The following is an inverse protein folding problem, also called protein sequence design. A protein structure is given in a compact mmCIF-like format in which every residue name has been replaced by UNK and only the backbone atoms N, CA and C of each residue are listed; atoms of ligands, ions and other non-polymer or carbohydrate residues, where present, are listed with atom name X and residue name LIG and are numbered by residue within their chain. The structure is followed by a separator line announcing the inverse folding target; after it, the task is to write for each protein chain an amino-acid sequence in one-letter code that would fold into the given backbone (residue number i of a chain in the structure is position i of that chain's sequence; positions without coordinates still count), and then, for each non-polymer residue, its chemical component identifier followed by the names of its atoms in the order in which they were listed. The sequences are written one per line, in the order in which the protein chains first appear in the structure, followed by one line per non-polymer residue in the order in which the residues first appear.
data_IF_572048914147
#
_entry.id   IF_572048914147
#
_cell.length_a   1.000
_cell.length_b   1.000
_cell.length_c   1.000
_cell.angle_alpha   90.00
_cell.angle_beta   90.00
_cell.angle_gamma   90.00
#
_symmetry.space_group_name_H-M   'P 1'
#
loop_
_entity.id
_entity.type
_entity.pdbx_description
1 polymer ?
#
# COMPACT_ATOMS: atom_id res chain seq x y z
N UNK A 1 -14.81 -6.78 -5.07
CA UNK A 1 -14.18 -6.27 -3.67
C UNK A 1 -12.85 -5.52 -3.85
N UNK A 2 -13.17 -4.04 -2.99
CA UNK A 2 -11.51 -3.58 -3.14
C UNK A 2 -10.69 -3.84 -2.04
N UNK A 3 -9.63 -4.09 -2.17
CA UNK A 3 -8.77 -4.22 -1.09
C UNK A 3 -8.53 -3.00 -0.35
N UNK A 4 -7.96 -2.97 0.91
CA UNK A 4 -8.01 -1.71 1.74
C UNK A 4 -6.25 -1.66 1.26
N UNK A 5 -5.76 -0.45 2.31
CA UNK A 5 -4.24 -0.01 2.14
C UNK A 5 -3.76 -1.27 2.99
N UNK A 6 -4.65 -1.31 3.94
CA UNK A 6 -4.09 -2.53 5.31
C UNK A 6 -3.88 -4.26 5.04
N UNK A 7 -4.44 -4.42 3.99
CA UNK A 7 -4.49 -5.67 3.03
C UNK A 7 -3.34 -5.54 2.07
N UNK A 8 -2.82 -4.41 1.81
CA UNK A 8 -1.69 -4.30 1.02
C UNK A 8 -0.46 -4.55 1.62
N UNK A 9 -0.84 -3.82 2.69
CA UNK A 9 0.64 -3.66 3.88
C UNK A 9 0.80 -4.86 4.37
N UNK A 10 -0.53 -5.74 4.71
CA UNK A 10 -0.22 -7.36 5.28
C UNK A 10 0.25 -7.79 4.30
N UNK A 11 0.23 -7.86 2.90
CA UNK A 11 0.67 -8.61 2.06
C UNK A 11 2.19 -8.57 1.56
N UNK A 12 2.57 -7.17 1.72
CA UNK A 12 3.68 -6.68 1.61
C UNK A 12 4.75 -7.30 2.68
N UNK A 13 4.41 -7.02 4.30
CA UNK A 13 4.90 -7.63 5.68
C UNK A 13 5.11 -8.98 5.38
N UNK A 14 4.07 -9.87 4.67
CA UNK A 14 3.16 -11.24 4.17
C UNK A 14 5.46 -11.62 3.48
N UNK A 15 5.18 -11.04 2.67
CA UNK A 15 6.00 -11.01 1.05
C UNK A 15 7.98 -10.77 2.16
N UNK A 16 7.56 -10.06 2.71
CA UNK A 16 9.42 -9.44 3.51
C UNK A 16 9.55 -11.08 4.54
N UNK A 17 8.50 -11.39 4.99
CA UNK A 17 8.74 -12.65 6.02
C UNK A 17 8.98 -13.63 5.35
N UNK A 18 8.53 -14.41 4.12
CA UNK A 18 8.78 -15.17 3.47
C UNK A 18 10.24 -14.80 3.02
N UNK A 19 10.58 -13.71 2.47
CA UNK A 19 12.04 -13.58 1.40
C UNK A 19 13.01 -13.98 2.65
N UNK A 20 12.84 -13.43 3.87
CA UNK A 20 13.77 -13.45 4.81
C UNK A 20 14.14 -15.15 5.32
N UNK A 21 12.70 -16.03 6.24
CA UNK A 21 13.04 -17.09 6.35
C UNK A 21 13.79 -17.99 4.91
N UNK A 22 13.44 -17.52 3.57
CA UNK A 22 13.82 -18.24 2.70
C UNK A 22 15.37 -18.34 2.04
N UNK A 23 16.27 -19.67 2.35
CA UNK A 23 17.85 -19.89 2.21
C UNK A 23 18.03 -19.61 0.57
N UNK A 24 17.11 -19.83 -0.62
CA UNK A 24 16.64 -19.64 -1.64
C UNK A 24 16.88 -18.53 -2.61
N UNK A 25 17.79 -18.11 -2.96
CA UNK A 25 17.85 -16.44 -3.69
C UNK A 25 16.78 -16.33 -4.26
N UNK A 26 16.75 -17.18 -5.43
CA UNK A 26 15.35 -17.42 -6.51
C UNK A 26 13.92 -16.84 -5.47
N UNK A 27 14.15 -17.71 -4.35
CA UNK A 27 12.63 -17.09 -3.82
C UNK A 27 12.49 -16.28 -2.90
N UNK A 28 14.01 -15.50 -2.64
CA UNK A 28 13.76 -14.65 -1.90
C UNK A 28 13.70 -13.19 -3.04
N UNK A 29 13.98 -13.14 -3.79
CA UNK A 29 13.93 -12.30 -4.87
C UNK A 29 12.52 -12.36 -5.37
N UNK A 30 11.81 -13.31 -5.32
CA UNK A 30 10.57 -13.05 -6.01
C UNK A 30 9.64 -12.57 -5.12
N UNK A 31 10.02 -12.64 -3.98
CA UNK A 31 9.32 -12.64 -2.67
C UNK A 31 9.16 -10.84 -2.33
N UNK A 32 10.80 -10.84 -2.65
CA UNK A 32 10.91 -8.91 -2.40
C UNK A 32 10.06 -8.13 -3.87
N UNK A 33 10.41 -8.71 -4.84
CA UNK A 33 9.57 -8.46 -5.94
C UNK A 33 8.13 -7.89 -5.20
N UNK A 34 7.23 -9.19 -5.13
CA UNK A 34 6.17 -9.30 -4.33
C UNK A 34 5.42 -8.37 -3.14
N UNK A 35 6.53 -8.20 -2.85
CA UNK A 35 6.54 -7.27 -1.36
C UNK A 35 6.89 -5.55 -1.55
N UNK A 36 7.67 -5.28 -2.88
CA UNK A 36 7.39 -4.07 -3.70
C UNK A 36 6.00 -3.62 -4.23
N UNK A 37 5.85 -4.63 -5.38
CA UNK A 37 4.20 -4.82 -5.62
C UNK A 37 3.04 -4.34 -4.83
N UNK A 38 3.06 -4.82 -3.67
CA UNK A 38 1.99 -4.81 -2.85
C UNK A 38 2.05 -3.13 -1.87
N UNK A 39 3.51 -3.15 -1.68
CA UNK A 39 3.92 -2.05 -1.28
C UNK A 39 3.11 -0.57 -1.87
N UNK A 40 3.91 -0.65 -3.20
CA UNK A 40 3.22 0.07 -4.46
C UNK A 40 1.81 0.50 -4.67
N UNK A 41 1.18 -0.92 -4.17
CA UNK A 41 -0.58 -0.41 -4.28
C UNK A 41 -1.38 -0.04 -2.84
N UNK A 42 -0.59 0.04 -1.90
CA UNK A 42 -0.35 0.81 -1.16
C UNK A 42 -0.40 2.15 -0.87
N UNK A 43 0.37 2.57 -1.19
CA UNK A 43 1.00 3.88 -1.73
C UNK A 43 0.59 4.25 -2.26
N UNK A 44 -0.36 4.04 -3.37
CA UNK A 44 -1.35 4.71 -4.31
C UNK A 44 -2.39 4.59 -3.97
N UNK A 45 -2.91 3.79 -3.51
CA UNK A 45 -4.26 3.52 -2.70
C UNK A 45 -4.52 5.13 -1.73
N UNK A 46 -3.16 5.46 -0.93
CA UNK A 46 -3.06 6.35 -0.08
C UNK A 46 -2.87 7.95 -0.41
N UNK A 47 -2.14 7.55 -1.53
CA UNK A 47 -2.26 8.82 -2.21
C UNK A 47 -3.75 9.22 -2.60
N UNK A 48 -4.06 8.60 -3.48
CA UNK A 48 -5.67 8.56 -3.37
C UNK A 48 -6.74 9.28 -2.51
N UNK A 49 -6.77 8.67 -1.20
CA UNK A 49 -7.52 8.96 0.01
C UNK A 49 -6.79 10.56 0.65
N UNK A 50 -5.48 10.84 0.39
CA UNK A 50 -4.84 12.15 0.65
C UNK A 50 -5.29 13.16 -0.06
N UNK A 51 -5.45 12.68 -1.66
CA UNK A 51 -6.24 13.89 -2.34
C UNK A 51 -7.18 13.96 -2.20
N UNK A 52 -8.51 13.16 -1.89
CA UNK A 52 -9.86 13.09 -1.68
C UNK A 52 -9.63 14.06 -0.52
N UNK A 53 -9.51 13.42 0.88
CA UNK A 53 -9.25 14.40 1.99
C UNK A 53 -9.09 16.10 1.73
N UNK A 54 -8.10 16.03 1.22
CA UNK A 54 -7.70 17.72 0.63
C UNK A 54 -8.86 18.14 -0.08
N UNK A 55 -9.29 17.79 -1.21
CA UNK A 55 -10.75 18.44 -2.04
C UNK A 55 -11.80 17.97 -1.04
N UNK A 56 -12.23 17.43 0.20
CA UNK A 56 -13.12 17.37 0.64
C UNK A 56 -12.93 18.38 1.57
N UNK A 57 -11.82 18.71 2.36
CA UNK A 57 -11.41 19.70 3.26
C UNK A 57 -12.27 21.16 2.59
N UNK A 58 -11.10 21.32 1.47
CA UNK A 58 -11.15 22.74 0.56
C UNK A 58 -12.58 22.79 0.21
N UNK A 59 -13.32 22.07 -0.07
CA UNK A 59 -14.99 22.51 -0.29
C UNK A 59 -15.48 22.56 0.87
N UNK A 60 -15.45 22.02 2.36
CA UNK A 60 -15.86 22.55 3.19
C UNK A 60 -15.47 23.74 3.55
N UNK A 61 -14.43 24.17 3.69
CA UNK A 61 -13.60 25.60 4.14
C UNK A 61 -14.66 26.76 3.17
N UNK A 62 -15.00 26.16 1.33
CA UNK A 62 -15.54 27.25 1.04
C UNK A 62 -17.15 27.00 0.73
N UNK A 63 -17.88 26.66 1.76
CA UNK A 63 -18.99 26.35 1.84
C UNK A 63 -19.78 26.91 2.90
N UNK A 64 -18.86 27.27 4.19
CA UNK A 64 -18.84 27.23 5.67
C UNK A 64 -18.58 28.90 5.60
N UNK A 65 -18.37 29.70 4.59
CA UNK A 65 -17.91 31.39 4.78
C UNK A 65 -18.93 31.90 4.40
#
# INVERSE_FOLDING_TARGET
MSATIEFYVAQAEKCTAEAEASALTQVRDRNLRAAAAWQAMADKLLHTEQLRAEKNAAMAAAHGG
#
